data_IF_281926106981
#
_entry.id   IF_281926106981
#
_cell.length_a   1.000
_cell.length_b   1.000
_cell.length_c   1.000
_cell.angle_alpha   90.00
_cell.angle_beta   90.00
_cell.angle_gamma   90.00
#
_symmetry.space_group_name_H-M   'P 1'
#
loop_
_entity.id
_entity.type
_entity.pdbx_description
1 polymer ?
#
# COMPACT_ATOMS: atom_id res chain seq x y z
N UNK A 1 41.47 -65.91 32.12
CA UNK A 1 42.07 -64.43 32.84
C UNK A 1 41.92 -63.45 31.57
N UNK A 2 41.60 -62.85 31.28
CA UNK A 2 42.01 -61.51 30.40
C UNK A 2 40.36 -61.11 29.98
N UNK A 3 40.57 -59.79 30.85
CA UNK A 3 39.54 -58.39 31.23
C UNK A 3 39.36 -58.09 29.53
N UNK A 4 38.02 -57.99 29.46
CA UNK A 4 36.77 -57.42 28.21
C UNK A 4 36.70 -55.99 28.96
N UNK A 5 37.02 -54.53 28.52
CA UNK A 5 36.96 -53.06 28.43
C UNK A 5 35.94 -53.44 27.59
N UNK A 6 34.52 -53.08 28.08
CA UNK A 6 33.52 -52.28 27.53
C UNK A 6 34.18 -50.50 27.28
N UNK A 7 34.01 -50.09 25.90
CA UNK A 7 33.83 -48.52 26.13
C UNK A 7 32.41 -48.43 25.92
N UNK A 8 31.84 -47.72 26.14
CA UNK A 8 30.86 -47.06 26.05
C UNK A 8 31.08 -45.74 25.61
N UNK A 9 30.75 -45.96 24.06
CA UNK A 9 30.32 -44.79 23.45
C UNK A 9 29.42 -44.19 23.64
N UNK A 10 29.22 -42.77 24.39
CA UNK A 10 28.33 -41.46 24.56
C UNK A 10 28.12 -40.79 23.40
N UNK A 11 26.89 -40.98 22.75
CA UNK A 11 26.51 -40.43 21.70
C UNK A 11 26.11 -39.23 21.94
N UNK A 12 26.54 -38.01 21.79
CA UNK A 12 25.86 -36.26 22.13
C UNK A 12 25.01 -36.10 20.94
N UNK A 13 23.86 -36.48 20.64
CA UNK A 13 22.77 -36.10 20.18
C UNK A 13 22.88 -34.61 20.32
N UNK A 14 23.67 -33.50 19.28
CA UNK A 14 23.33 -32.07 19.71
C UNK A 14 21.84 -31.78 18.62
N UNK A 15 20.78 -31.74 19.44
CA UNK A 15 19.82 -31.12 18.52
C UNK A 15 20.02 -29.88 18.35
N UNK A 16 20.22 -29.22 16.98
CA UNK A 16 20.19 -28.07 16.66
C UNK A 16 19.12 -27.58 16.51
N UNK A 17 18.37 -26.59 17.63
CA UNK A 17 16.81 -25.89 17.74
C UNK A 17 17.19 -24.67 16.50
N UNK A 18 16.78 -24.95 14.99
CA UNK A 18 16.73 -23.99 14.13
C UNK A 18 15.17 -23.24 14.28
N UNK A 19 15.50 -22.08 15.24
CA UNK A 19 14.72 -20.66 15.95
C UNK A 19 14.73 -20.68 14.18
N UNK A 20 13.33 -20.69 13.63
CA UNK A 20 13.02 -20.35 12.36
C UNK A 20 12.34 -18.56 12.44
N UNK A 21 13.38 -17.78 12.82
CA UNK A 21 12.70 -16.51 12.74
C UNK A 21 11.96 -16.12 12.21
N UNK A 22 10.74 -16.53 12.16
CA UNK A 22 9.78 -15.55 11.00
C UNK A 22 9.64 -14.27 11.32
N UNK A 23 10.27 -13.51 10.10
CA UNK A 23 9.91 -11.97 10.63
C UNK A 23 8.54 -11.68 10.63
N UNK A 24 7.89 -10.98 11.54
CA UNK A 24 7.01 -10.58 11.82
C UNK A 24 6.36 -9.85 10.49
N UNK A 25 5.14 -10.19 9.87
CA UNK A 25 4.57 -10.07 8.92
C UNK A 25 4.07 -8.20 9.84
N UNK A 26 4.75 -6.91 9.53
CA UNK A 26 4.60 -5.97 9.91
C UNK A 26 3.34 -4.65 8.91
N UNK A 27 3.14 -5.67 8.04
CA UNK A 27 1.98 -5.10 6.94
C UNK A 27 0.86 -5.06 7.91
N UNK A 28 -0.46 -3.88 7.37
CA UNK A 28 -1.73 -3.84 8.16
C UNK A 28 -2.33 -4.98 7.21
N UNK A 29 -3.09 -5.90 8.46
CA UNK A 29 -4.58 -6.55 7.52
C UNK A 29 -5.73 -5.54 7.52
N UNK A 30 -5.96 -4.78 8.56
CA UNK A 30 -7.46 -4.35 8.43
C UNK A 30 -7.10 -2.74 8.52
N UNK A 31 -7.84 -1.45 8.01
CA UNK A 31 -7.75 0.05 8.33
C UNK A 31 -8.85 -0.21 9.26
N UNK A 32 -8.69 1.04 9.98
CA UNK A 32 -9.45 1.92 10.90
C UNK A 32 -10.60 2.59 9.98
N UNK A 33 -11.97 3.08 10.20
CA UNK A 33 -12.53 3.84 9.57
C UNK A 33 -11.47 5.67 10.17
N UNK A 34 -11.32 6.39 9.28
CA UNK A 34 -11.00 7.81 9.34
C UNK A 34 -11.48 8.79 9.17
N UNK A 35 -11.25 9.94 9.33
CA UNK A 35 -11.51 11.38 8.80
C UNK A 35 -10.47 12.03 8.19
N UNK A 36 -10.41 12.92 6.73
CA UNK A 36 -10.06 13.91 6.20
C UNK A 36 -10.20 14.68 5.22
N UNK A 37 -10.09 15.90 5.11
CA UNK A 37 -10.01 16.84 4.13
C UNK A 37 -9.78 16.50 3.28
N UNK A 38 -10.68 16.69 1.65
CA UNK A 38 -10.17 17.57 0.58
C UNK A 38 -9.53 18.69 0.29
N UNK A 39 -8.97 19.01 -0.29
CA UNK A 39 -8.39 20.11 -1.15
C UNK A 39 -8.96 21.03 -1.19
N UNK A 40 -10.40 21.39 -0.71
CA UNK A 40 -11.39 22.16 -1.33
C UNK A 40 -12.11 21.99 0.76
N UNK A 41 -11.79 21.68 1.54
CA UNK A 41 -12.15 21.51 2.94
C UNK A 41 -13.51 20.70 3.33
N UNK A 42 -13.86 19.48 1.82
CA UNK A 42 -15.31 19.10 2.22
C UNK A 42 -14.53 17.74 2.78
N UNK A 43 -14.82 17.61 3.88
CA UNK A 43 -14.81 16.12 4.44
C UNK A 43 -15.30 14.84 4.04
N UNK A 44 -14.23 13.79 4.43
CA UNK A 44 -14.54 12.48 3.84
C UNK A 44 -14.12 11.21 4.79
N UNK A 45 -15.16 10.64 5.03
CA UNK A 45 -14.44 9.22 5.88
C UNK A 45 -14.29 7.67 5.07
N UNK A 46 -13.63 6.92 5.65
CA UNK A 46 -13.34 6.20 4.57
C UNK A 46 -14.78 5.03 4.65
N UNK A 47 -15.80 5.09 5.62
CA UNK A 47 -16.89 4.52 5.92
C UNK A 47 -17.79 5.03 4.44
N UNK A 48 -17.23 6.06 4.13
CA UNK A 48 -18.30 6.60 2.79
C UNK A 48 -18.25 6.28 1.69
N UNK A 49 -17.13 5.33 1.60
CA UNK A 49 -16.79 4.48 -0.05
C UNK A 49 -17.28 2.80 1.16
N UNK A 50 -17.89 2.41 1.77
CA UNK A 50 -18.09 1.17 2.03
C UNK A 50 -18.79 0.34 1.10
N UNK A 51 -20.04 1.12 0.05
CA UNK A 51 -20.52 0.33 -0.98
C UNK A 51 -19.72 0.06 -1.85
N UNK A 52 -18.73 0.18 -2.32
CA UNK A 52 -17.89 -0.08 -3.49
C UNK A 52 -17.27 -1.55 -3.04
N UNK A 53 -17.33 -2.08 -4.41
CA UNK A 53 -16.54 -3.41 -4.30
C UNK A 53 -14.97 -3.61 -4.01
N UNK A 54 -14.14 -2.26 -4.10
CA UNK A 54 -13.10 -1.87 -3.77
C UNK A 54 -12.84 -0.98 -3.56
N UNK A 55 -11.58 -0.33 -2.40
CA UNK A 55 -11.52 0.95 -2.61
C UNK A 55 -9.75 0.56 -2.95
N UNK A 56 -9.42 1.34 -3.05
CA UNK A 56 -8.05 2.12 -3.58
C UNK A 56 -7.93 3.11 -3.04
N UNK A 57 -6.88 3.19 -2.03
CA UNK A 57 -5.79 4.23 -1.62
C UNK A 57 -4.54 4.28 -1.66
N UNK A 58 -3.99 5.16 -2.48
CA UNK A 58 -2.63 5.61 -2.54
C UNK A 58 -2.17 6.86 -2.28
N UNK A 59 -1.30 6.57 -1.42
CA UNK A 59 -0.32 7.71 -0.95
C UNK A 59 0.78 8.46 -1.95
N UNK A 60 0.29 9.73 -2.11
CA UNK A 60 1.18 10.50 -2.73
C UNK A 60 1.57 11.52 -2.82
N UNK A 61 2.62 12.20 -3.47
CA UNK A 61 3.17 13.73 -3.16
C UNK A 61 3.30 14.21 -4.23
N UNK A 62 3.53 15.58 -4.21
CA UNK A 62 3.72 16.60 -4.58
C UNK A 62 5.02 16.75 -5.64
N UNK A 63 5.78 16.66 -4.46
CA UNK A 63 7.18 16.85 -4.68
C UNK A 63 8.19 15.83 -5.07
N UNK A 64 7.37 14.43 -4.85
CA UNK A 64 7.87 13.46 -5.32
C UNK A 64 8.06 12.92 -6.83
N UNK A 65 9.87 12.61 -7.28
CA UNK A 65 9.50 12.60 -8.67
C UNK A 65 9.00 11.31 -9.13
N UNK A 66 8.80 10.05 -8.14
CA UNK A 66 8.84 9.04 -8.35
C UNK A 66 7.19 8.80 -8.76
N UNK A 67 6.55 9.75 -7.69
CA UNK A 67 5.13 9.94 -7.70
C UNK A 67 4.46 10.58 -8.46
N UNK A 68 5.23 11.02 -8.94
CA UNK A 68 4.74 12.34 -10.30
C UNK A 68 4.76 11.73 -11.42
N UNK A 69 5.93 10.73 -11.88
CA UNK A 69 5.82 10.18 -12.83
C UNK A 69 4.92 8.75 -12.87
N UNK A 70 3.55 8.81 -12.23
CA UNK A 70 2.58 7.88 -11.73
C UNK A 70 1.22 8.54 -12.34
N UNK A 71 1.58 10.16 -12.50
CA UNK A 71 0.17 10.53 -12.21
C UNK A 71 -0.73 10.22 -13.71
N UNK A 72 -0.25 10.10 -14.47
CA UNK A 72 -1.41 10.21 -15.86
C UNK A 72 -1.58 8.48 -15.83
N UNK A 73 -0.56 7.57 -14.98
CA UNK A 73 -1.27 6.22 -14.97
C UNK A 73 -2.25 5.91 -13.67
N UNK A 74 -1.62 6.56 -13.14
CA UNK A 74 -3.18 6.83 -11.66
C UNK A 74 -4.65 7.01 -12.13
N UNK A 75 -4.22 8.07 -12.92
CA UNK A 75 -5.75 8.73 -13.46
C UNK A 75 -5.86 7.95 -14.57
N UNK A 76 -5.27 7.32 -15.63
CA UNK A 76 -6.29 6.18 -16.05
C UNK A 76 -6.18 5.01 -15.29
N UNK A 77 -6.25 4.73 -14.11
CA UNK A 77 -6.01 3.29 -13.68
C UNK A 77 -7.31 3.89 -13.13
N UNK A 78 -7.88 5.20 -12.35
CA UNK A 78 -9.17 5.48 -11.89
C UNK A 78 -10.01 5.54 -12.63
N UNK A 79 -9.74 6.02 -14.15
CA UNK A 79 -10.65 6.21 -15.25
C UNK A 79 -11.42 5.27 -15.72
N UNK A 80 -10.51 4.00 -15.45
CA UNK A 80 -10.96 2.28 -15.64
C UNK A 80 -11.73 1.78 -15.07
N UNK A 81 -11.76 1.91 -13.66
CA UNK A 81 -12.11 1.38 -12.81
C UNK A 81 -13.35 1.76 -11.84
N UNK A 82 -13.54 2.95 -11.68
CA UNK A 82 -14.57 4.53 -11.09
C UNK A 82 -16.13 3.84 -11.42
N UNK A 83 -16.47 3.24 -12.95
CA UNK A 83 -17.35 3.12 -13.21
C UNK A 83 -17.86 1.19 -12.75
N UNK A 84 -16.66 0.60 -12.27
CA UNK A 84 -16.88 -0.85 -11.61
C UNK A 84 -17.03 -0.75 -10.61
N UNK A 85 -17.30 -0.41 -10.49
CA UNK A 85 -17.77 -0.07 -8.55
C UNK A 85 -16.50 0.05 -7.65
N UNK A 86 -15.17 0.80 -8.04
CA UNK A 86 -14.29 1.07 -7.53
C UNK A 86 -14.25 2.08 -6.85
N UNK A 87 -13.64 2.65 -5.88
CA UNK A 87 -13.85 4.32 -5.36
C UNK A 87 -11.85 4.27 -5.54
N UNK A 88 -11.73 5.52 -5.16
CA UNK A 88 -9.86 5.88 -5.31
C UNK A 88 -9.90 7.02 -4.31
N UNK A 89 -9.00 7.02 -3.74
CA UNK A 89 -8.61 7.97 -2.79
C UNK A 89 -7.04 8.31 -2.45
N UNK A 90 -6.71 9.53 -3.22
CA UNK A 90 -5.06 9.55 -2.58
C UNK A 90 -4.90 10.35 -1.20
N UNK A 91 -4.01 10.07 -0.70
CA UNK A 91 -3.34 10.40 0.53
C UNK A 91 -2.02 11.58 0.41
N UNK A 92 -2.23 12.93 0.92
CA UNK A 92 -0.95 13.37 0.97
C UNK A 92 -0.91 13.70 2.23
N UNK A 93 0.08 12.87 2.61
CA UNK A 93 0.66 13.19 3.96
C UNK A 93 2.32 13.59 4.05
N UNK A 94 2.52 14.05 2.97
CA UNK A 94 3.80 14.94 3.61
C UNK A 94 3.74 16.38 4.33
N UNK A 95 4.50 16.46 5.15
CA UNK A 95 4.52 18.22 5.96
C UNK A 95 4.63 18.90 5.34
N UNK A 96 5.81 19.24 4.94
CA UNK A 96 6.15 20.37 3.40
C UNK A 96 5.01 20.37 2.48
N UNK A 97 4.22 19.77 2.26
CA UNK A 97 3.49 20.04 0.97
C UNK A 97 1.92 20.50 1.71
N UNK A 98 1.93 22.16 1.32
CA UNK A 98 0.49 22.66 1.22
C UNK A 98 -1.13 22.15 0.87
N UNK A 99 -2.07 22.44 1.84
CA UNK A 99 -3.26 22.15 0.65
C UNK A 99 -3.40 22.65 -0.78
N UNK A 100 -3.00 23.61 -0.56
CA UNK A 100 -3.02 24.62 -2.04
C UNK A 100 -1.66 24.07 -2.81
N UNK A 101 -0.77 23.42 -2.76
CA UNK A 101 0.13 22.68 -3.73
C UNK A 101 -0.87 21.27 -3.96
N UNK A 102 -1.37 20.85 -3.15
CA UNK A 102 -2.05 19.61 -3.59
C UNK A 102 -3.08 19.59 -4.33
N UNK A 103 -3.77 21.00 -4.31
CA UNK A 103 -5.08 21.56 -5.38
C UNK A 103 -4.31 21.56 -6.60
N UNK A 104 -2.75 22.63 -6.63
CA UNK A 104 -2.52 22.79 -7.64
C UNK A 104 -1.98 21.92 -8.60
N UNK A 105 -1.77 20.68 -8.02
CA UNK A 105 -0.93 19.81 -8.43
C UNK A 105 -1.78 18.55 -9.30
N UNK A 106 -3.22 18.74 -8.17
CA UNK A 106 -4.40 17.63 -8.76
C UNK A 106 -4.76 18.39 -10.05
N UNK A 107 -4.99 19.77 -10.16
CA UNK A 107 -5.25 20.38 -11.23
C UNK A 107 -4.70 20.32 -12.31
N UNK A 108 -3.27 20.43 -12.23
CA UNK A 108 -1.94 20.31 -13.46
C UNK A 108 -2.16 19.43 -13.75
N UNK A 109 -2.20 17.73 -13.20
CA UNK A 109 -2.02 16.48 -13.73
C UNK A 109 -3.31 15.65 -14.00
N UNK A 110 -4.45 16.80 -14.25
CA UNK A 110 -5.42 16.09 -14.45
C UNK A 110 -6.23 14.86 -13.12
N UNK A 111 -6.14 14.91 -12.24
CA UNK A 111 -6.08 13.83 -11.19
C UNK A 111 -7.86 14.03 -10.92
N UNK A 112 -8.24 13.35 -11.44
CA UNK A 112 -9.94 13.27 -10.73
C UNK A 112 -10.73 12.99 -10.01
N UNK A 113 -9.55 11.95 -9.46
CA UNK A 113 -10.36 11.23 -7.94
C UNK A 113 -9.87 12.25 -6.33
N UNK A 114 -10.45 11.47 -5.97
CA UNK A 114 -10.70 12.04 -4.38
C UNK A 114 -8.79 12.46 -3.95
N UNK A 115 -8.50 13.70 -3.78
CA UNK A 115 -7.54 13.92 -2.52
C UNK A 115 -7.49 14.86 -1.17
N UNK A 116 -7.45 13.55 -0.95
CA UNK A 116 -7.25 13.95 1.06
C UNK A 116 -5.86 14.36 1.43
N UNK A 117 -5.91 15.58 2.45
CA UNK A 117 -4.90 16.13 2.90
C UNK A 117 -4.61 15.64 4.75
N UNK A 118 -3.55 14.30 4.80
CA UNK A 118 -3.23 13.97 6.34
C UNK A 118 -2.38 14.94 6.74
N UNK A 119 -2.44 15.65 7.56
CA UNK A 119 -1.78 17.11 8.10
C UNK A 119 -0.62 16.51 9.04
N UNK A 120 -0.88 15.99 10.09
CA UNK A 120 0.24 15.03 10.88
C UNK A 120 0.29 13.69 10.59
N UNK A 121 0.63 13.46 9.24
CA UNK A 121 0.67 11.72 9.37
C UNK A 121 0.18 10.62 9.66
N UNK A 122 -1.01 11.16 10.25
CA UNK A 122 -1.88 10.15 11.41
C UNK A 122 -2.11 8.71 10.47
N UNK A 123 -2.95 9.14 9.33
CA UNK A 123 -2.93 8.10 8.65
C UNK A 123 -1.91 7.10 7.97
N UNK A 124 -1.24 8.12 7.59
CA UNK A 124 0.23 7.01 6.77
C UNK A 124 1.10 6.24 7.79
N UNK A 125 0.79 6.45 9.01
CA UNK A 125 1.32 6.22 10.48
C UNK A 125 0.21 4.61 10.50
N UNK A 126 -1.10 4.95 10.70
CA UNK A 126 -1.93 3.84 10.97
C UNK A 126 -1.69 3.00 9.72
N UNK A 127 -1.76 3.62 8.77
CA UNK A 127 -1.65 2.29 7.21
C UNK A 127 0.02 1.86 7.31
N UNK A 128 0.91 2.50 7.86
CA UNK A 128 2.41 2.07 7.76
C UNK A 128 2.83 2.39 6.74
N UNK A 129 2.21 3.20 5.99
CA UNK A 129 3.15 3.68 4.82
C UNK A 129 4.10 4.11 4.59
N UNK A 130 5.13 4.09 3.54
CA UNK A 130 6.67 4.52 4.18
C UNK A 130 6.98 5.76 2.84
N UNK A 131 6.53 5.14 1.72
CA UNK A 131 7.06 6.15 0.48
C UNK A 131 5.88 6.31 -0.51
N UNK A 132 6.37 7.30 -1.68
CA UNK A 132 5.29 7.37 -2.60
C UNK A 132 5.63 7.16 -4.19
N UNK A 133 4.67 6.75 -4.51
CA UNK A 133 3.71 6.02 -4.38
C UNK A 133 3.75 4.63 -3.64
N UNK A 134 2.46 4.24 -2.81
CA UNK A 134 1.92 3.05 -2.65
C UNK A 134 1.04 3.07 -2.42
N UNK A 135 -0.09 1.93 -2.26
CA UNK A 135 -0.99 1.19 -2.81
C UNK A 135 -1.70 0.22 -1.43
N UNK A 136 -2.68 0.79 -1.51
CA UNK A 136 -3.71 -0.49 -0.38
C UNK A 136 -4.99 -0.68 -1.23
N UNK A 137 -5.47 -1.99 -1.26
CA UNK A 137 -6.83 -1.77 -1.46
C UNK A 137 -7.47 -2.65 -0.59
N UNK A 138 -8.68 -1.81 -0.14
CA UNK A 138 -9.35 -2.60 1.08
C UNK A 138 -11.05 -3.80 0.05
N UNK A 139 -11.56 -3.79 1.07
CA UNK A 139 -12.61 -4.33 0.59
C UNK A 139 -13.99 -3.51 1.47
N UNK A 140 -14.95 -3.90 1.14
CA UNK A 140 -15.92 -2.99 1.86
C UNK A 140 -16.23 -3.28 3.34
N UNK A 141 -15.46 -3.65 4.12
CA UNK A 141 -15.44 -4.19 5.38
C UNK A 141 -13.78 -3.61 5.90
N UNK A 142 -13.41 -2.95 4.88
CA UNK A 142 -11.90 -2.50 5.11
C UNK A 142 -10.47 -3.24 5.44
N UNK A 143 -10.78 -4.46 5.23
CA UNK A 143 -9.43 -5.77 5.19
C UNK A 143 -8.41 -5.30 3.95
N UNK A 144 -7.51 -5.32 4.00
CA UNK A 144 -6.59 -5.08 3.00
C UNK A 144 -6.46 -6.38 2.15
N UNK A 145 -6.58 -6.12 1.07
CA UNK A 145 -6.41 -7.28 -0.16
C UNK A 145 -5.05 -7.59 -0.88
N UNK A 146 -4.74 -6.09 -0.88
CA UNK A 146 -3.42 -5.50 -1.39
C UNK A 146 -2.99 -4.51 -1.12
N UNK A 147 -1.32 -4.55 -0.67
CA UNK A 147 -0.74 -3.82 -0.64
C UNK A 147 0.87 -3.80 -1.08
N UNK A 148 1.09 -2.86 -1.79
CA UNK A 148 2.01 -2.34 -2.45
C UNK A 148 2.43 -1.39 -3.64
N UNK A 149 3.19 -1.70 -4.79
CA UNK A 149 3.29 -0.69 -5.88
C UNK A 149 2.23 -0.57 -6.69
N UNK A 150 1.92 0.36 -7.98
CA UNK A 150 0.82 0.25 -9.19
C UNK A 150 1.62 -0.61 -9.75
N UNK A 151 2.63 -0.96 -10.51
CA UNK A 151 3.55 -1.54 -11.36
C UNK A 151 4.60 -1.88 -11.05
N UNK A 152 5.67 -2.29 -11.35
CA UNK A 152 6.71 -3.03 -11.41
C UNK A 152 8.07 -1.80 -11.90
N UNK A 153 7.27 -0.46 -12.74
CA UNK A 153 8.85 0.58 -13.65
C UNK A 153 8.07 1.57 -12.76
N UNK A 154 8.89 2.59 -12.97
CA UNK A 154 8.93 4.03 -12.86
C UNK A 154 8.74 4.42 -14.25
N UNK A 155 9.00 3.74 -15.13
CA UNK A 155 8.93 4.43 -16.33
C UNK A 155 7.88 3.44 -17.27
N UNK A 156 6.68 3.94 -17.83
CA UNK A 156 5.42 2.87 -18.56
C UNK A 156 5.79 2.04 -19.40
N UNK A 157 7.05 2.35 -19.91
CA UNK A 157 7.34 1.34 -21.45
C UNK A 157 8.25 0.45 -20.87
N UNK A 158 8.79 0.31 -20.00
CA UNK A 158 9.35 -1.00 -19.10
C UNK A 158 8.71 -1.84 -18.28
N UNK A 159 6.54 -1.51 -18.02
CA UNK A 159 6.02 -1.94 -16.84
C UNK A 159 5.77 -3.33 -17.76
N UNK A 160 6.22 -4.15 -16.95
CA UNK A 160 5.97 -6.11 -16.85
C UNK A 160 5.03 -7.08 -16.05
N UNK A 161 4.53 -5.99 -14.85
CA UNK A 161 3.64 -6.59 -14.24
C UNK A 161 2.81 -5.20 -13.81
N UNK A 162 1.83 -5.05 -13.78
CA UNK A 162 0.65 -3.99 -13.53
C UNK A 162 0.02 -4.76 -12.51
N UNK A 163 0.71 -4.53 -11.11
CA UNK A 163 0.17 -5.41 -9.98
C UNK A 163 -0.98 -5.03 -9.34
N UNK A 164 -1.27 -3.43 -9.44
CA UNK A 164 -2.35 -3.10 -8.83
C UNK A 164 -3.75 -3.42 -9.96
N UNK A 165 -3.48 -3.53 -11.40
CA UNK A 165 -4.75 -3.94 -12.09
C UNK A 165 -4.85 -5.49 -12.21
N UNK A 166 -4.12 -6.34 -11.96
CA UNK A 166 -4.27 -7.39 -11.80
C UNK A 166 -5.02 -7.75 -10.53
N UNK A 167 -4.66 -6.85 -8.98
CA UNK A 167 -5.73 -7.30 -8.26
C UNK A 167 -6.54 -6.73 -8.19
N UNK A 168 -7.24 -5.44 -9.00
CA UNK A 168 -8.28 -5.10 -9.05
C UNK A 168 -9.30 -6.06 -9.92
N UNK A 169 -8.49 -6.58 -11.28
CA UNK A 169 -9.43 -7.45 -11.94
C UNK A 169 -9.71 -9.03 -11.12
N UNK A 170 -8.79 -9.57 -10.18
CA UNK A 170 -9.15 -10.70 -9.44
C UNK A 170 -10.07 -10.48 -8.66
N UNK A 171 -9.95 -9.01 -7.95
CA UNK A 171 -11.13 -8.53 -7.18
C UNK A 171 -12.68 -8.63 -7.91
N UNK A 172 -12.73 -7.70 -8.51
CA UNK A 172 -13.87 -7.50 -9.14
C UNK A 172 -14.51 -8.71 -9.88
N UNK A 173 -13.80 -9.95 -10.53
CA UNK A 173 -14.07 -11.32 -10.28
C UNK A 173 -14.55 -12.15 -9.66
N UNK A 174 -14.63 -11.53 -8.16
CA UNK A 174 -14.82 -12.56 -6.95
C UNK A 174 -13.58 -13.49 -6.58
N UNK A 175 -12.54 -13.12 -6.62
CA UNK A 175 -11.78 -14.08 -6.80
C UNK A 175 -10.84 -13.60 -5.77
N UNK A 176 -9.59 -14.33 -5.02
CA UNK A 176 -8.34 -14.40 -3.83
C UNK A 176 -7.59 -13.27 -4.90
N UNK A 177 -6.98 -12.54 -4.73
CA UNK A 177 -6.26 -11.64 -4.96
C UNK A 177 -4.76 -12.92 -4.74
N UNK A 178 -3.99 -12.83 -6.09
CA UNK A 178 -2.68 -13.81 -5.89
C UNK A 178 -1.33 -13.70 -5.54
N UNK A 179 -1.62 -12.24 -5.70
CA UNK A 179 -0.35 -11.56 -5.33
C UNK A 179 -0.88 -10.62 -4.22
N UNK A 180 -0.83 -10.74 -2.96
CA UNK A 180 -1.59 -9.73 -2.05
C UNK A 180 -0.37 -8.70 -1.33
N UNK A 181 0.98 -8.90 -1.72
CA UNK A 181 1.69 -7.88 -1.14
C UNK A 181 2.92 -7.65 -2.25
N UNK A 182 3.27 -5.98 -2.64
CA UNK A 182 4.44 -5.85 -3.82
C UNK A 182 5.21 -5.14 -2.71
N UNK A 183 6.64 -4.52 -3.05
CA UNK A 183 7.40 -3.81 -2.69
C UNK A 183 7.28 -2.52 -3.33
N UNK A 184 6.53 -2.15 -2.74
CA UNK A 184 6.76 -0.17 -3.18
C UNK A 184 7.65 0.61 -3.12
N UNK A 185 8.29 1.18 -4.21
CA UNK A 185 9.02 1.61 -4.00
C UNK A 185 8.35 3.86 -4.71
N UNK A 186 9.35 4.19 -4.11
CA UNK A 186 9.34 5.98 -4.06
C UNK A 186 10.25 6.73 -3.31
N UNK A 187 9.69 8.00 -3.01
CA UNK A 187 9.92 8.62 -2.22
C UNK A 187 9.60 8.31 -0.45
N UNK A 188 10.47 8.31 0.56
CA UNK A 188 10.18 8.54 1.89
C UNK A 188 8.86 9.98 2.18
N UNK A 189 7.99 9.37 2.81
CA UNK A 189 6.61 10.47 3.12
C UNK A 189 7.82 11.00 4.36
N UNK A 190 7.41 12.59 4.06
CA UNK A 190 8.07 13.53 5.22
C UNK A 190 7.32 13.24 6.26
N UNK A 191 7.76 13.06 7.56
CA UNK A 191 6.86 12.84 8.65
C UNK A 191 7.09 14.07 9.23
N UNK A 192 6.37 14.50 10.40
CA UNK A 192 6.27 15.58 11.51
C UNK A 192 7.29 15.54 12.54
N UNK A 193 7.90 16.16 13.17
CA UNK A 193 8.66 15.90 14.30
C UNK A 193 8.17 15.45 15.49
#
# INVERSE_FOLDING_TARGET
MKSLNKFLAAIFITALLFATLKAEDNSIKKAENFKLKDYNWKEYQLSDFKDSKAIVIIFIATQCPVSNAYNSRMEKIYEEYKNKGVAFIGINSNKQESIEEVKEHAKKNNLNFVILKDVNNVIADKFKAAVTPEVFVLNSEFDVLYHGRIDDSRKEEDVKSEDLRNALNEILQGKKVTKTETKAFGCTIKRVN
#
